data_IF_768750804021
#
_entry.id   IF_768750804021
#
_cell.length_a   1.000
_cell.length_b   1.000
_cell.length_c   1.000
_cell.angle_alpha   90.00
_cell.angle_beta   90.00
_cell.angle_gamma   90.00
#
_symmetry.space_group_name_H-M   'P 1'
#
loop_
_entity.id
_entity.type
_entity.pdbx_description
1 polymer ?
#
# COMPACT_ATOMS: atom_id res chain seq x y z
N UNK A 1 8.71 -10.52 -22.30
CA UNK A 1 8.24 -9.20 -22.46
C UNK A 1 6.64 -10.18 -22.09
N UNK A 2 6.75 -10.73 -20.98
CA UNK A 2 5.85 -11.13 -20.22
C UNK A 2 5.62 -10.39 -18.56
N UNK A 3 6.46 -9.43 -18.17
CA UNK A 3 6.69 -8.65 -17.30
C UNK A 3 5.96 -8.11 -17.09
N UNK A 4 5.58 -7.05 -18.35
CA UNK A 4 4.94 -6.32 -18.02
C UNK A 4 3.02 -6.06 -17.82
N UNK A 5 2.77 -7.39 -17.87
CA UNK A 5 1.32 -7.53 -17.69
C UNK A 5 1.52 -7.98 -16.00
N UNK A 6 2.44 -8.44 -15.64
CA UNK A 6 2.65 -8.68 -13.88
C UNK A 6 3.10 -7.70 -13.07
N UNK A 7 3.61 -6.79 -13.47
CA UNK A 7 3.52 -5.36 -13.24
C UNK A 7 2.17 -4.54 -13.33
N UNK A 8 1.75 -4.43 -13.55
CA UNK A 8 0.09 -4.30 -13.80
C UNK A 8 -0.94 -4.72 -12.50
N UNK A 9 -0.09 -6.13 -12.34
CA UNK A 9 -1.15 -6.57 -10.77
C UNK A 9 -0.27 -6.03 -9.56
N UNK A 10 1.12 -6.53 -9.60
CA UNK A 10 1.67 -5.99 -8.58
C UNK A 10 1.59 -4.96 -7.76
N UNK A 11 1.43 -4.02 -8.08
CA UNK A 11 0.69 -2.88 -7.17
C UNK A 11 -1.07 -2.58 -6.58
N UNK A 12 -1.69 -3.50 -7.49
CA UNK A 12 -3.07 -4.22 -6.86
C UNK A 12 -2.74 -5.17 -5.91
N UNK A 13 -2.01 -5.89 -6.03
CA UNK A 13 -1.46 -7.05 -4.83
C UNK A 13 -0.97 -6.43 -3.35
N UNK A 14 0.11 -5.52 -3.69
CA UNK A 14 0.59 -4.50 -2.41
C UNK A 14 -0.59 -3.79 -2.03
N UNK A 15 -1.68 -3.53 -2.57
CA UNK A 15 -2.44 -2.76 -2.06
C UNK A 15 -3.67 -3.55 -0.81
N UNK A 16 -4.12 -5.06 -1.26
CA UNK A 16 -4.17 -5.94 -1.20
C UNK A 16 -3.38 -6.38 0.30
N UNK A 17 -2.40 -6.60 0.14
CA UNK A 17 -1.52 -6.98 1.42
C UNK A 17 -1.58 -5.76 2.45
N UNK A 18 -1.40 -4.66 2.07
CA UNK A 18 -1.23 -3.51 3.30
C UNK A 18 -2.56 -3.46 3.36
N UNK A 19 -3.72 -3.91 2.82
CA UNK A 19 -5.16 -3.80 3.43
C UNK A 19 -5.48 -4.62 4.65
N UNK A 20 -4.57 -5.97 4.64
CA UNK A 20 -4.49 -7.36 5.24
C UNK A 20 -3.82 -7.10 6.43
N UNK A 21 -1.86 -6.31 6.42
CA UNK A 21 -1.54 -5.78 6.81
C UNK A 21 -1.88 -5.04 8.15
N UNK A 22 -2.31 -4.06 7.68
CA UNK A 22 -2.92 -2.87 8.76
C UNK A 22 -4.16 -3.53 9.80
N UNK A 23 -5.02 -4.41 9.22
CA UNK A 23 -5.99 -5.38 9.69
C UNK A 23 -5.59 -6.14 10.98
N UNK A 24 -4.33 -6.94 10.52
CA UNK A 24 -3.85 -7.53 11.40
C UNK A 24 -2.69 -7.05 12.76
N UNK A 25 -1.81 -5.94 12.28
CA UNK A 25 -0.71 -5.06 12.75
C UNK A 25 -1.50 -3.98 13.36
N UNK A 26 -1.76 -3.53 14.88
CA UNK A 26 -2.09 -2.48 15.10
C UNK A 26 -0.92 -2.20 16.48
N UNK A 27 -0.82 -0.95 16.88
CA UNK A 27 -1.47 0.12 16.29
C UNK A 27 -0.70 0.90 15.17
N UNK A 28 0.56 0.95 15.23
CA UNK A 28 1.61 1.35 14.00
C UNK A 28 2.65 0.05 13.91
N UNK A 29 2.90 0.17 12.59
CA UNK A 29 3.81 -0.70 11.71
C UNK A 29 5.11 -0.26 11.56
N UNK A 30 6.20 -0.47 11.50
CA UNK A 30 7.94 -0.07 11.22
C UNK A 30 7.68 -0.19 9.52
N UNK A 31 7.83 0.88 8.83
CA UNK A 31 7.72 1.05 7.26
C UNK A 31 8.78 -0.25 6.54
N UNK A 32 9.82 -0.64 7.62
CA UNK A 32 11.02 -1.94 7.22
C UNK A 32 10.43 -3.09 7.30
N UNK A 33 9.93 -3.50 7.98
CA UNK A 33 8.70 -4.95 7.62
C UNK A 33 8.01 -4.35 6.35
N UNK A 34 7.20 -3.53 6.21
CA UNK A 34 6.45 -3.50 4.69
C UNK A 34 7.48 -3.73 3.60
N UNK A 35 8.01 -3.01 3.63
CA UNK A 35 9.43 -2.87 2.60
C UNK A 35 10.05 -4.70 2.36
N UNK A 36 9.82 -5.11 3.78
CA UNK A 36 10.60 -6.62 3.31
C UNK A 36 9.62 -7.91 3.20
N UNK A 37 8.05 -7.69 3.38
CA UNK A 37 7.76 -8.48 3.42
C UNK A 37 6.37 -7.88 1.82
N UNK A 38 6.63 -6.91 1.29
CA UNK A 38 5.77 -6.51 0.05
C UNK A 38 6.79 -6.25 -1.27
N UNK A 39 8.40 -6.75 -0.68
CA UNK A 39 9.20 -6.63 -1.88
C UNK A 39 9.63 -5.68 -2.56
N UNK A 40 9.79 -4.48 -1.74
CA UNK A 40 10.40 -3.06 -2.16
C UNK A 40 11.64 -2.96 -2.54
N UNK A 41 12.31 -2.32 -3.31
CA UNK A 41 13.90 -2.32 -3.58
C UNK A 41 14.61 -1.15 -2.47
N UNK A 42 13.37 -0.26 -1.83
CA UNK A 42 13.75 0.70 -0.75
C UNK A 42 12.93 0.87 0.12
N UNK A 43 13.55 1.56 1.48
CA UNK A 43 12.41 1.67 2.59
C UNK A 43 11.52 3.30 1.70
N UNK A 44 12.24 4.62 1.37
CA UNK A 44 11.91 5.25 0.18
C UNK A 44 10.95 5.01 -0.87
N UNK A 45 11.28 3.58 -1.71
CA UNK A 45 9.93 3.44 -2.34
C UNK A 45 8.63 2.73 -1.68
N UNK A 46 8.82 1.86 -0.52
CA UNK A 46 7.84 1.62 0.36
C UNK A 46 7.05 3.42 1.08
N UNK A 47 7.51 3.65 1.34
CA UNK A 47 7.44 5.20 1.66
C UNK A 47 6.37 5.92 0.65
N UNK A 48 6.87 6.05 -0.80
CA UNK A 48 6.38 6.69 -1.47
C UNK A 48 4.96 5.99 -1.98
N UNK A 49 4.82 5.02 -2.31
CA UNK A 49 3.95 4.17 -2.68
C UNK A 49 2.52 4.06 -1.31
N UNK A 50 2.79 4.02 0.03
CA UNK A 50 1.95 4.18 0.62
C UNK A 50 1.70 5.91 0.70
N UNK A 51 2.58 7.21 0.30
CA UNK A 51 1.93 8.21 0.62
C UNK A 51 1.42 8.78 -0.73
N UNK A 52 1.06 7.86 -1.64
CA UNK A 52 0.79 7.89 -3.15
C UNK A 52 -0.96 7.65 -2.70
N UNK A 53 -1.47 6.87 -1.50
CA UNK A 53 -2.78 6.37 -1.08
C UNK A 53 -3.04 7.05 0.23
N UNK A 54 -2.76 7.11 1.24
CA UNK A 54 -2.38 7.80 2.57
C UNK A 54 -1.84 9.12 2.75
N UNK A 55 -2.84 9.93 3.53
CA UNK A 55 -1.80 11.08 4.27
C UNK A 55 -0.78 11.24 4.38
N UNK A 56 0.20 12.05 4.75
CA UNK A 56 1.30 12.09 5.58
C UNK A 56 1.49 12.01 6.63
N UNK A 57 0.69 12.66 7.44
CA UNK A 57 -0.01 12.24 9.19
C UNK A 57 -0.15 10.96 9.81
N UNK A 58 -0.27 10.13 8.21
CA UNK A 58 -0.18 8.87 8.97
C UNK A 58 1.06 7.88 9.08
N UNK A 59 2.25 8.54 8.55
CA UNK A 59 3.26 8.50 8.12
C UNK A 59 4.06 8.96 9.41
N UNK A 60 4.79 8.22 10.45
CA UNK A 60 5.38 8.99 11.52
C UNK A 60 6.72 8.79 11.45
N UNK A 61 7.93 9.36 10.98
CA UNK A 61 9.32 9.55 11.57
C UNK A 61 9.04 9.41 13.50
N UNK A 62 9.76 8.28 14.32
CA UNK A 62 10.05 8.08 15.00
C UNK A 62 11.39 7.47 15.20
N UNK A 63 11.92 7.86 16.62
CA UNK A 63 13.53 7.67 16.96
C UNK A 63 13.95 6.40 16.25
N UNK A 64 12.95 5.60 16.16
CA UNK A 64 12.96 4.11 16.04
C UNK A 64 12.65 3.75 14.64
N UNK A 65 12.70 4.44 13.71
CA UNK A 65 12.55 4.65 12.59
C UNK A 65 10.77 5.35 12.26
N UNK A 66 10.78 4.98 10.99
CA UNK A 66 9.36 5.65 10.42
C UNK A 66 8.48 4.33 10.14
N UNK A 67 7.48 4.78 11.17
CA UNK A 67 6.21 3.82 11.37
C UNK A 67 4.95 4.86 10.31
N UNK A 68 4.23 3.71 10.05
CA UNK A 68 2.86 3.76 9.34
C UNK A 68 2.15 3.44 10.86
N UNK A 69 0.61 4.32 10.78
CA UNK A 69 -0.36 4.15 11.82
C UNK A 69 -1.76 3.58 11.20
N UNK A 70 -1.15 2.06 11.04
CA UNK A 70 -2.16 0.77 10.54
C UNK A 70 -3.61 1.07 10.92
N UNK A 71 -3.57 1.81 12.09
CA UNK A 71 -5.17 1.95 12.89
C UNK A 71 -5.83 2.69 12.30
N UNK A 72 -5.07 3.90 11.34
CA UNK A 72 -6.10 4.76 10.52
C UNK A 72 -5.82 4.51 9.25
N UNK A 73 -4.93 4.24 8.87
CA UNK A 73 -4.26 3.72 7.45
C UNK A 73 -5.52 2.78 6.41
N UNK A 74 -6.19 1.72 7.20
CA UNK A 74 -6.85 0.57 6.63
C UNK A 74 -8.04 1.48 5.69
N UNK A 75 -9.02 2.29 6.02
CA UNK A 75 -9.69 3.09 4.76
C UNK A 75 -9.32 3.40 3.92
N UNK A 76 -8.36 3.87 3.91
CA UNK A 76 -7.37 5.09 2.77
C UNK A 76 -6.94 3.43 1.85
N UNK A 77 -6.80 2.08 2.27
CA UNK A 77 -5.95 1.07 1.56
C UNK A 77 -7.45 0.43 1.20
N UNK A 78 -8.37 0.29 1.54
CA UNK A 78 -9.49 -0.58 1.22
C UNK A 78 -10.06 -0.01 0.21
N UNK A 79 -10.50 2.12 -0.06
CA UNK A 79 -11.14 2.83 -0.80
C UNK A 79 -10.03 2.48 -2.30
N UNK A 80 -8.54 2.33 -2.10
CA UNK A 80 -7.69 2.35 -3.34
C UNK A 80 -7.42 1.19 -4.06
N UNK A 81 -7.83 -0.07 -2.66
CA UNK A 81 -8.36 -0.71 -3.25
C UNK A 81 -9.23 -0.95 -4.31
N UNK A 82 -10.48 -1.16 -3.66
CA UNK A 82 -11.74 -0.56 -4.33
C UNK A 82 -11.49 0.13 -5.81
N UNK A 83 -11.22 1.12 -5.71
CA UNK A 83 -10.34 1.88 -7.19
C UNK A 83 -9.69 0.46 -7.95
N UNK A 84 -9.04 0.28 -7.24
CA UNK A 84 -7.95 -0.31 -8.29
C UNK A 84 -8.49 -1.90 -8.70
N UNK A 85 -9.81 -2.15 -8.34
CA UNK A 85 -10.66 -3.38 -8.93
C UNK A 85 -11.57 -2.78 -9.49
N UNK A 86 -11.59 -1.77 -9.71
CA UNK A 86 -12.73 -1.09 -10.44
C UNK A 86 -13.11 -1.77 -12.08
N UNK A 87 -14.09 -2.47 -12.70
CA UNK A 87 -13.97 -3.34 -13.79
C UNK A 87 -13.89 -2.16 -14.51
N UNK A 88 -12.86 -1.47 -15.36
CA UNK A 88 -13.38 -0.63 -16.86
C UNK A 88 -14.11 -1.48 -17.71
N UNK A 89 -15.14 -1.62 -17.96
CA UNK A 89 -16.08 -2.56 -18.99
C UNK A 89 -14.87 -2.43 -20.02
N UNK A 90 -14.87 -3.30 -21.16
CA UNK A 90 -14.05 -3.56 -22.47
C UNK A 90 -14.63 -1.98 -23.19
N UNK A 91 -15.70 -1.60 -23.39
CA UNK A 91 -15.99 -0.56 -23.63
C UNK A 91 -15.94 0.84 -23.33
N UNK A 92 -15.23 0.93 -21.91
CA UNK A 92 -15.30 2.33 -21.62
C UNK A 92 -16.10 3.21 -20.79
N UNK A 93 -17.25 2.58 -20.43
CA UNK A 93 -17.69 3.35 -19.58
C UNK A 93 -17.68 2.73 -17.87
N UNK A 94 -17.83 3.83 -16.99
CA UNK A 94 -17.83 3.76 -15.71
C UNK A 94 -19.46 3.74 -15.47
#
# INVERSE_FOLDING_TARGET
>A
MGAYLMDMFVDRERLNALTYICKAYKPDLNIRFITEELGFESDEQAARFILDHVPEELLQEKPDGVKLVTAKAQPYFEAAKAEAHRIVDIKGQI
#
